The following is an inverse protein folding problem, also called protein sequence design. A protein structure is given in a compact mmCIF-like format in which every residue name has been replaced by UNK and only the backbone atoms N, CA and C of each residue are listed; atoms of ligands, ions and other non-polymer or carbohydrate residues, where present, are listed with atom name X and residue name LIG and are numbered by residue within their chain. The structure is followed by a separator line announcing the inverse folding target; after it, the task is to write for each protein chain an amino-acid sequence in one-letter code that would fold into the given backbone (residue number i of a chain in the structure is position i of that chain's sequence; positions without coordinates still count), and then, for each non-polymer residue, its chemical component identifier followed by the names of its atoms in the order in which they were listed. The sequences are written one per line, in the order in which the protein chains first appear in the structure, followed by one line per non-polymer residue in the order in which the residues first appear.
data_IF_135280346324
#
_entry.id   IF_135280346324
#
_cell.length_a   1.000
_cell.length_b   1.000
_cell.length_c   1.000
_cell.angle_alpha   90.00
_cell.angle_beta   90.00
_cell.angle_gamma   90.00
#
_symmetry.space_group_name_H-M   'P 1'
#
loop_
_entity.id
_entity.type
_entity.pdbx_description
1 polymer ?
#
# COMPACT_ATOMS: atom_id res chain seq x y z
N UNK A 1 6.75 -0.89 13.67
CA UNK A 1 6.26 -1.88 12.25
C UNK A 1 6.59 -0.65 11.42
N UNK A 2 6.65 -1.49 10.73
CA UNK A 2 7.04 -0.89 8.93
C UNK A 2 5.86 -0.05 8.49
N UNK A 3 5.50 1.06 7.74
CA UNK A 3 4.25 1.01 6.90
C UNK A 3 3.89 0.20 6.15
N UNK A 4 4.14 -0.49 5.46
CA UNK A 4 4.14 -2.03 4.40
C UNK A 4 3.36 -2.57 5.40
N UNK A 5 3.58 -2.83 6.23
CA UNK A 5 3.26 -4.24 6.96
C UNK A 5 1.72 -3.92 7.90
N UNK A 6 1.55 -2.61 8.32
CA UNK A 6 0.59 -1.68 8.28
C UNK A 6 -0.80 -1.73 7.49
N UNK A 7 -0.38 -1.37 6.54
CA UNK A 7 -1.09 -1.40 5.51
C UNK A 7 -1.23 -2.84 4.60
N UNK A 8 -0.56 -3.81 4.93
CA UNK A 8 -0.81 -5.12 4.39
C UNK A 8 -2.19 -5.81 5.25
N UNK A 9 -1.56 -6.02 6.99
CA UNK A 9 -2.53 -6.08 7.52
C UNK A 9 -3.98 -5.75 7.43
N UNK A 10 -3.64 -4.29 7.46
CA UNK A 10 -5.42 -3.56 7.11
C UNK A 10 -6.56 -4.39 6.04
N UNK A 11 -5.72 -4.10 4.41
CA UNK A 11 -6.29 -4.94 3.21
C UNK A 11 -6.41 -6.31 3.72
N UNK A 12 -5.68 -6.68 4.10
CA UNK A 12 -6.21 -8.33 4.75
C UNK A 12 -7.66 -8.17 5.86
N UNK A 13 -7.81 -7.42 6.51
CA UNK A 13 -8.50 -7.25 7.31
C UNK A 13 -9.64 -6.90 7.03
N UNK A 14 -9.61 -5.49 6.03
CA UNK A 14 -10.83 -4.58 5.63
C UNK A 14 -10.95 -5.11 4.35
N UNK A 15 -10.52 -5.50 3.55
CA UNK A 15 -10.85 -6.23 1.90
C UNK A 15 -11.10 -7.45 1.57
N UNK A 16 -10.87 -8.29 2.65
CA UNK A 16 -10.08 -9.57 2.48
C UNK A 16 -9.53 -10.41 1.15
N UNK A 17 -8.50 -9.32 1.09
CA UNK A 17 -7.45 -9.76 0.02
C UNK A 17 -6.31 -10.20 0.50
N UNK A 18 -5.77 -11.00 0.31
CA UNK A 18 -4.74 -11.02 0.96
C UNK A 18 -3.45 -10.58 -0.06
N UNK A 19 -2.33 -9.54 0.78
CA UNK A 19 -1.65 -8.75 -0.10
C UNK A 19 -0.28 -9.56 0.20
N UNK A 20 0.91 -9.53 -0.82
CA UNK A 20 2.17 -9.71 -0.94
C UNK A 20 3.22 -8.74 -0.58
N UNK A 21 4.00 -8.47 0.55
CA UNK A 21 5.05 -7.93 0.70
C UNK A 21 5.89 -7.88 -0.24
N UNK A 22 6.48 -7.31 -0.41
CA UNK A 22 7.99 -7.59 -1.87
C UNK A 22 8.93 -6.42 -1.53
N UNK A 23 10.04 -7.09 -1.00
CA UNK A 23 11.34 -6.16 -0.53
C UNK A 23 12.01 -5.02 -1.65
N UNK A 24 11.31 -4.12 -1.48
CA UNK A 24 11.94 -3.25 -2.34
C UNK A 24 13.72 -2.57 -2.32
N UNK A 25 14.08 -0.96 -2.49
CA UNK A 25 14.80 -0.76 -2.20
C UNK A 25 14.94 0.03 -0.89
N UNK A 26 16.04 0.09 -0.18
CA UNK A 26 15.94 0.97 0.76
C UNK A 26 15.15 2.38 0.81
N UNK A 27 14.43 2.83 1.48
CA UNK A 27 13.56 4.02 1.54
C UNK A 27 12.64 3.97 0.39
N UNK A 28 12.41 3.59 -0.22
CA UNK A 28 10.83 2.85 -1.59
C UNK A 28 10.04 2.44 -0.69
N UNK A 29 8.92 2.74 -1.38
CA UNK A 29 7.24 2.41 -0.39
C UNK A 29 6.63 2.22 -2.35
N UNK A 30 6.06 1.70 -2.22
CA UNK A 30 4.85 1.44 -3.70
C UNK A 30 4.11 0.26 -3.16
N UNK A 31 2.62 0.59 -3.66
CA UNK A 31 1.72 -0.32 -3.27
C UNK A 31 0.91 -0.68 -4.85
N UNK A 32 0.94 -1.50 -4.98
CA UNK A 32 -0.22 -2.38 -6.83
C UNK A 32 -1.14 -3.18 -6.39
N UNK A 33 -2.13 -2.66 -7.43
CA UNK A 33 -3.06 -3.53 -7.32
C UNK A 33 -3.35 -3.70 -8.82
N UNK A 34 -2.91 -4.94 -8.95
CA UNK A 34 -2.77 -6.22 -10.05
C UNK A 34 -1.75 -5.43 -10.71
N UNK A 35 -1.46 -4.92 -12.03
CA UNK A 35 -0.28 -4.36 -12.74
C UNK A 35 -0.47 -2.43 -12.15
N UNK A 36 -1.30 -2.21 -11.53
CA UNK A 36 -1.49 -0.37 -11.29
C UNK A 36 -0.74 0.24 -10.38
N UNK A 37 -0.10 0.85 -10.30
CA UNK A 37 0.28 1.40 -9.41
C UNK A 37 -0.57 2.87 -8.54
N UNK A 38 -0.69 2.32 -7.42
CA UNK A 38 -2.08 3.35 -6.91
C UNK A 38 -1.33 3.55 -5.76
N UNK A 39 -0.30 3.96 -4.95
CA UNK A 39 0.35 4.77 -3.50
C UNK A 39 2.13 4.50 -4.29
N UNK A 40 2.63 5.76 -3.99
CA UNK A 40 3.88 5.90 -3.97
C UNK A 40 4.07 6.68 -2.66
N UNK A 41 5.73 6.37 -2.30
CA UNK A 41 6.60 7.62 -1.60
C UNK A 41 6.58 8.96 -2.49
N UNK A 42 6.30 9.94 -1.39
CA UNK A 42 6.47 11.45 -1.86
C UNK A 42 7.96 11.31 -2.11
N UNK A 43 8.26 12.84 -2.71
CA UNK A 43 9.60 13.26 -2.12
C UNK A 43 10.33 13.75 -1.01
N UNK A 44 9.23 14.15 0.40
CA UNK A 44 9.44 14.46 1.37
C UNK A 44 9.01 13.20 2.39
N UNK A 45 7.93 12.53 1.86
CA UNK A 45 6.98 12.18 3.13
C UNK A 45 6.87 10.48 2.85
N UNK A 46 6.19 9.62 3.67
CA UNK A 46 5.04 8.77 3.27
C UNK A 46 3.88 9.23 3.11
N UNK A 47 3.21 8.67 2.35
CA UNK A 47 1.47 8.76 2.14
C UNK A 47 1.42 8.42 3.67
N UNK A 48 0.07 8.66 4.15
CA UNK A 48 -0.92 8.34 4.93
C UNK A 48 -0.89 7.10 4.93
N UNK A 49 -1.14 6.13 6.26
CA UNK A 49 -2.34 4.80 5.88
C UNK A 49 -3.68 5.02 5.31
N UNK A 50 -4.33 5.87 5.45
CA UNK A 50 -5.43 6.41 4.91
C UNK A 50 -5.68 6.52 3.52
N UNK A 51 -4.71 7.43 3.01
CA UNK A 51 -4.59 7.67 1.94
C UNK A 51 -4.47 6.78 0.60
N UNK A 52 -3.43 5.66 1.29
CA UNK A 52 -2.92 4.82 0.86
C UNK A 52 -4.06 3.70 0.13
N UNK A 53 -5.28 3.20 1.80
CA UNK A 53 -6.25 2.16 1.34
C UNK A 53 -7.18 3.16 0.88
N UNK A 54 -7.76 4.36 0.84
CA UNK A 54 -8.44 5.23 -0.32
C UNK A 54 -8.24 4.87 -1.51
N UNK A 55 -6.78 5.27 -1.63
CA UNK A 55 -5.98 4.75 -3.46
C UNK A 55 -6.68 3.23 -3.86
N UNK A 56 -6.64 2.05 -2.87
CA UNK A 56 -6.54 0.62 -3.16
C UNK A 56 -7.94 0.30 -3.54
N UNK A 57 -8.57 1.10 -2.43
CA UNK A 57 -10.32 0.95 -2.95
C UNK A 57 -11.11 1.23 -4.25
N UNK A 58 -10.50 2.59 -4.56
CA UNK A 58 -10.65 2.93 -5.56
C UNK A 58 -10.12 2.27 -7.10
N UNK A 59 -8.67 1.47 -6.89
CA UNK A 59 -8.46 0.56 -7.73
C UNK A 59 -9.39 -0.70 -8.08
N UNK A 60 -9.92 -1.25 -6.98
CA UNK A 60 -10.83 -2.54 -6.62
C UNK A 60 -12.08 -2.04 -7.14
N UNK A 61 -12.70 -0.92 -7.49
CA UNK A 61 -13.85 -0.47 -8.56
C UNK A 61 -13.69 -0.89 -9.60
#
# INVERSE_FOLDING_TARGET
MELAARVADRIKRELSVEPFIINGWPGEFTVLVGEEKVARKGWFSLPSEEKVMEAVRNAMQ
#
